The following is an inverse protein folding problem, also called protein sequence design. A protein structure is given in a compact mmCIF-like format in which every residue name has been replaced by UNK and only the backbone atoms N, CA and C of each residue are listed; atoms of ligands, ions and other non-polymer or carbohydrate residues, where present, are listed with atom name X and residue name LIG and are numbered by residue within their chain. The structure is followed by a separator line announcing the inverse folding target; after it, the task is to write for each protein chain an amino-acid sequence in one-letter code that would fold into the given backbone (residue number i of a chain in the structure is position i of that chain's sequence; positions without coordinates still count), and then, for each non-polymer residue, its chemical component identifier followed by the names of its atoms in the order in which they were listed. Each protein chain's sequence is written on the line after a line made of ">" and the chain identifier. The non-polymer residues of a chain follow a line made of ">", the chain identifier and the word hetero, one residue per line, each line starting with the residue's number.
data_IF_348643639556
#
_entry.id   IF_348643639556
#
_cell.length_a   1.000
_cell.length_b   1.000
_cell.length_c   1.000
_cell.angle_alpha   90.00
_cell.angle_beta   90.00
_cell.angle_gamma   90.00
#
_symmetry.space_group_name_H-M   'P 1'
#
loop_
_entity.id
_entity.type
_entity.pdbx_description
1 polymer ?
#
# COMPACT_ATOMS: atom_id res chain seq x y z
N UNK A 1 -4.34 26.70 -7.42
CA UNK A 1 -4.62 25.29 -8.28
C UNK A 1 -4.50 23.99 -7.00
N UNK A 2 -4.72 23.32 -7.04
CA UNK A 2 -5.43 21.66 -6.11
C UNK A 2 -3.89 21.01 -6.55
N UNK A 3 -3.30 20.74 -5.66
CA UNK A 3 -2.20 20.04 -5.75
C UNK A 3 -2.32 18.65 -6.93
N UNK A 4 -1.40 18.15 -7.81
CA UNK A 4 -2.12 17.65 -8.86
C UNK A 4 -2.81 16.18 -8.44
N UNK A 5 -2.49 15.57 -6.91
CA UNK A 5 -3.14 14.39 -6.40
C UNK A 5 -4.42 14.50 -6.09
N UNK A 6 -4.90 15.81 -5.79
CA UNK A 6 -5.96 15.78 -5.43
C UNK A 6 -7.66 16.04 -6.57
N UNK A 7 -7.40 15.19 -7.30
CA UNK A 7 -7.91 15.36 -8.52
C UNK A 7 -8.22 13.99 -9.33
N UNK A 8 -9.67 13.38 -9.31
CA UNK A 8 -9.11 12.33 -9.98
C UNK A 8 -9.09 11.76 -11.70
N UNK A 9 -8.64 10.56 -12.08
CA UNK A 9 -8.31 10.51 -13.53
C UNK A 9 -9.56 11.20 -14.10
N UNK A 10 -10.80 11.09 -13.83
CA UNK A 10 -12.24 12.05 -14.80
C UNK A 10 -11.92 13.67 -14.31
N UNK A 11 -10.80 13.95 -13.79
CA UNK A 11 -10.94 15.73 -13.98
C UNK A 11 -11.78 16.34 -12.67
N UNK A 12 -12.46 15.06 -11.92
CA UNK A 12 -13.16 15.54 -10.37
C UNK A 12 -11.96 15.88 -9.77
N UNK A 13 -12.59 16.87 -8.44
CA UNK A 13 -11.75 17.16 -7.23
C UNK A 13 -11.95 14.89 -6.43
N UNK A 14 -11.09 15.03 -5.54
CA UNK A 14 -11.67 13.86 -4.94
C UNK A 14 -12.45 14.36 -3.01
N UNK A 15 -13.57 13.09 -3.39
CA UNK A 15 -14.41 13.32 -2.27
C UNK A 15 -13.80 13.22 -1.01
N UNK A 16 -12.46 12.81 -0.91
CA UNK A 16 -11.98 12.80 0.82
C UNK A 16 -11.18 14.52 1.04
N UNK A 17 -11.04 14.72 -0.33
CA UNK A 17 -9.79 15.88 -0.18
C UNK A 17 -7.92 15.33 0.06
N UNK A 18 -8.11 14.27 -0.18
CA UNK A 18 -6.70 13.01 -0.26
C UNK A 18 -6.20 12.98 -1.57
N UNK A 19 -5.02 13.11 -1.93
CA UNK A 19 -4.39 12.76 -3.32
C UNK A 19 -4.86 11.52 -3.39
N UNK A 20 -4.67 11.52 -4.84
CA UNK A 20 -4.77 9.93 -5.69
C UNK A 20 -3.83 10.02 -6.95
N UNK A 21 -2.95 8.94 -7.24
CA UNK A 21 -3.31 8.00 -6.09
C UNK A 21 -2.22 8.17 -4.88
N UNK A 22 -2.60 7.22 -3.69
CA UNK A 22 -2.65 7.70 -2.61
C UNK A 22 -2.27 6.09 -2.05
N UNK A 23 -1.53 5.74 -1.11
CA UNK A 23 -1.06 4.23 -0.41
C UNK A 23 -1.91 4.51 0.98
N UNK A 24 -2.89 3.24 1.23
CA UNK A 24 -3.52 3.37 2.17
C UNK A 24 -3.31 1.58 2.40
N UNK A 25 -3.43 0.97 3.40
CA UNK A 25 -3.62 -0.67 4.33
C UNK A 25 -4.67 -0.66 4.34
N UNK A 26 -4.85 -2.31 4.41
CA UNK A 26 -6.20 -3.06 4.86
C UNK A 26 -6.53 -3.19 6.20
N UNK A 27 -7.68 -2.90 6.98
CA UNK A 27 -7.89 -2.90 7.87
C UNK A 27 -7.88 -4.25 9.09
N UNK A 28 -8.33 -5.13 8.40
CA UNK A 28 -8.65 -6.51 8.52
C UNK A 28 -8.55 -7.47 7.47
N UNK A 29 -8.27 -8.84 7.79
CA UNK A 29 -7.82 -9.98 7.45
C UNK A 29 -8.67 -10.56 6.03
N UNK A 30 -10.03 -9.52 6.26
CA UNK A 30 -11.28 -10.05 5.54
C UNK A 30 -11.82 -9.13 4.70
N UNK A 31 -11.82 -8.45 3.65
CA UNK A 31 -12.08 -7.65 2.67
C UNK A 31 -12.39 -7.96 1.53
N UNK A 32 -13.57 -7.55 1.43
CA UNK A 32 -14.53 -7.83 0.07
C UNK A 32 -14.20 -6.93 -0.95
N UNK A 33 -13.98 -7.36 -2.26
CA UNK A 33 -13.35 -6.63 -3.13
C UNK A 33 -14.56 -6.80 -4.35
N UNK A 34 -15.06 -5.50 -4.37
CA UNK A 34 -16.17 -5.68 -5.31
C UNK A 34 -15.82 -5.27 -6.79
N UNK A 35 -16.90 -5.40 -7.85
CA UNK A 35 -16.52 -5.11 -9.42
C UNK A 35 -16.54 -3.14 -9.28
N UNK A 36 -17.37 -2.47 -8.38
CA UNK A 36 -17.76 -1.24 -8.67
C UNK A 36 -18.31 -0.73 -7.32
N UNK A 37 -18.25 0.31 -6.84
CA UNK A 37 -18.74 1.39 -5.73
C UNK A 37 -19.62 1.40 -5.11
N UNK A 38 -20.31 -0.12 -4.76
CA UNK A 38 -21.30 -0.56 -3.96
C UNK A 38 -21.42 -1.53 -3.49
N UNK A 39 -22.69 -1.97 -2.59
CA UNK A 39 -22.82 -3.47 -1.93
C UNK A 39 -24.03 -3.80 -3.38
N UNK A 40 -24.14 -3.51 -4.60
CA UNK A 40 -24.88 -4.10 -5.21
C UNK A 40 -24.24 -4.81 -6.38
N UNK A 41 -22.92 -4.54 -6.30
CA UNK A 41 -21.77 -5.05 -7.29
C UNK A 41 -21.06 -6.09 -6.82
N UNK A 42 -21.45 -7.19 -7.68
CA UNK A 42 -20.52 -8.53 -7.41
C UNK A 42 -19.32 -8.11 -6.44
N UNK A 43 -19.25 -9.31 -5.51
CA UNK A 43 -17.47 -9.61 -5.20
C UNK A 43 -16.92 -10.20 -6.07
N UNK A 44 -15.64 -9.94 -6.24
CA UNK A 44 -14.79 -10.62 -6.86
C UNK A 44 -13.97 -11.43 -6.56
N UNK A 45 -13.77 -10.91 -5.31
CA UNK A 45 -12.93 -11.85 -4.64
C UNK A 45 -12.52 -11.34 -3.16
N UNK A 46 -11.73 -11.55 -1.93
CA UNK A 46 -11.91 -11.30 -0.99
C UNK A 46 -9.86 -11.27 -0.46
N UNK A 47 -10.08 -9.94 0.08
CA UNK A 47 -8.34 -9.99 0.46
C UNK A 47 -8.37 -10.79 1.91
N UNK A 48 -7.11 -11.59 2.11
CA UNK A 48 -7.18 -11.82 3.65
C UNK A 48 -5.63 -11.77 4.16
N UNK A 49 -5.67 -10.20 4.30
CA UNK A 49 -3.98 -9.86 4.12
C UNK A 49 -4.40 -8.74 5.32
N UNK A 50 -4.18 -8.88 6.72
CA UNK A 50 -4.67 -7.41 7.22
C UNK A 50 -3.25 -6.75 6.93
N UNK A 51 -3.28 -5.44 6.59
CA UNK A 51 -1.55 -4.38 6.12
C UNK A 51 -1.67 -4.67 5.03
N UNK A 52 -2.25 -5.73 4.18
CA UNK A 52 -1.88 -5.57 2.91
C UNK A 52 -1.68 -3.82 2.33
N UNK A 53 -0.93 -3.66 1.81
CA UNK A 53 -0.65 -1.97 1.03
C UNK A 53 -1.28 -2.10 -0.23
N UNK A 54 -2.53 -1.46 -0.62
CA UNK A 54 -2.93 -1.19 -1.95
C UNK A 54 -3.13 0.33 -2.36
N UNK A 55 -3.07 0.34 -3.35
CA UNK A 55 -3.05 2.46 -4.26
C UNK A 55 -4.62 2.27 -4.32
N UNK A 56 -5.28 3.61 -4.24
CA UNK A 56 -6.07 4.18 -4.03
C UNK A 56 -5.92 4.97 -5.42
N UNK A 57 -6.46 4.28 -6.68
CA UNK A 57 -6.85 5.42 -8.25
C UNK A 57 -7.98 6.13 -8.27
N UNK A 58 -8.71 6.04 -7.41
CA UNK A 58 -10.17 6.47 -7.71
C UNK A 58 -10.87 6.24 -5.99
N UNK A 59 -12.20 6.97 -6.14
CA UNK A 59 -12.76 6.96 -5.15
C UNK A 59 -14.31 7.75 -5.41
N UNK A 60 -15.06 7.37 -4.40
CA UNK A 60 -16.33 8.08 -3.91
C UNK A 60 -16.10 8.37 -2.46
N UNK A 61 -17.27 9.15 -1.97
CA UNK A 61 -17.35 9.41 -0.49
C UNK A 61 -17.22 7.61 0.50
N UNK A 62 -17.78 6.85 0.10
CA UNK A 62 -17.65 5.35 1.07
C UNK A 62 -16.93 4.43 0.39
N UNK A 63 -16.67 4.21 -0.92
CA UNK A 63 -15.66 3.53 -1.46
C UNK A 63 -14.43 3.96 -2.02
N UNK A 64 -13.12 3.08 -2.24
CA UNK A 64 -11.90 3.03 -2.68
C UNK A 64 -11.86 2.57 -3.62
N UNK A 65 -11.41 2.87 -5.13
CA UNK A 65 -10.76 2.13 -5.69
C UNK A 65 -9.46 1.46 -5.67
N UNK A 66 -8.97 0.46 -5.64
CA UNK A 66 -7.51 -0.07 -4.91
C UNK A 66 -6.94 -0.78 -6.00
N UNK A 67 -5.75 -0.69 -6.07
CA UNK A 67 -4.89 -1.77 -7.11
C UNK A 67 -4.02 -2.24 -6.11
N UNK A 68 -3.80 -3.77 -5.57
CA UNK A 68 -3.31 -4.52 -5.34
C UNK A 68 -1.59 -4.83 -5.96
N UNK A 69 -0.99 -5.67 -5.14
CA UNK A 69 0.54 -5.77 -5.50
C UNK A 69 0.45 -6.82 -6.66
N UNK A 70 -0.68 -7.14 -7.07
CA UNK A 70 -1.00 -8.63 -7.80
C UNK A 70 -1.17 -7.41 -9.51
N UNK A 71 -1.72 -6.41 -9.18
CA UNK A 71 -2.15 -5.27 -10.41
C UNK A 71 -3.43 -5.50 -10.66
N UNK A 72 -3.91 -6.46 -9.62
CA UNK A 72 -5.95 -6.40 -10.00
C UNK A 72 -6.49 -5.04 -9.19
N UNK A 73 -7.18 -4.94 -10.04
CA UNK A 73 -8.11 -3.69 -9.37
C UNK A 73 -9.29 -3.68 -8.85
N UNK A 74 -10.14 -3.49 -7.75
CA UNK A 74 -11.26 -3.61 -7.42
C UNK A 74 -12.16 -2.62 -6.53
N UNK A 75 -13.00 -2.36 -6.14
CA UNK A 75 -13.57 -1.51 -4.77
C UNK A 75 -13.54 -2.17 -3.94
N UNK A 76 -13.25 -1.12 -2.61
CA UNK A 76 -13.19 -1.97 -0.88
C UNK A 76 -14.04 -0.88 -0.35
N UNK A 77 -15.20 -0.76 0.30
CA UNK A 77 -15.25 -0.20 1.45
C UNK A 77 -14.54 0.60 2.45
N UNK A 78 -14.95 2.37 2.65
CA UNK A 78 -13.99 3.11 3.29
C UNK A 78 -13.69 2.56 4.49
N UNK A 79 -14.65 1.56 5.39
CA UNK A 79 -14.53 1.18 7.00
C UNK A 79 -13.38 0.06 6.47
N UNK A 80 -12.95 -0.50 5.84
CA UNK A 80 -11.80 -1.79 5.57
C UNK A 80 -10.37 -1.35 5.51
N UNK A 81 -10.19 -0.24 4.95
CA UNK A 81 -9.07 0.41 5.02
C UNK A 81 -8.63 1.61 6.28
N UNK A 82 -7.13 1.81 5.75
CA UNK A 82 -6.70 2.42 7.13
C UNK A 82 -5.33 3.42 6.49
N UNK A 83 -5.30 4.58 7.15
CA UNK A 83 -4.27 5.42 6.16
C UNK A 83 -2.64 4.79 6.99
N UNK A 84 -2.64 3.74 7.52
CA UNK A 84 -0.95 3.07 7.82
C UNK A 84 -0.51 2.75 6.90
N UNK A 85 1.02 3.32 6.89
CA UNK A 85 1.70 2.78 5.48
C UNK A 85 2.21 1.34 6.13
N UNK A 86 2.19 0.70 4.69
CA UNK A 86 2.39 -0.77 5.31
C UNK A 86 4.06 -0.84 3.34
N UNK A 87 4.76 -2.08 3.86
CA UNK A 87 4.87 -2.42 2.37
C UNK A 87 4.78 -3.78 2.33
N UNK A 88 5.31 -4.44 1.10
CA UNK A 88 4.66 -6.10 1.12
C UNK A 88 6.05 -6.24 0.45
N UNK A 89 6.49 -7.62 0.43
CA UNK A 89 7.42 -8.26 -0.84
C UNK A 89 6.39 -9.14 -1.77
N UNK A 90 6.36 -8.22 -3.32
CA UNK A 90 5.02 -8.87 -4.04
C UNK A 90 6.43 -9.90 -4.77
N UNK A 91 8.09 -10.30 -4.72
CA UNK A 91 8.62 -10.79 -5.50
C UNK A 91 8.61 -12.33 -4.51
N UNK A 92 9.78 -13.40 -5.27
CA UNK A 92 9.87 -14.87 -5.11
C UNK A 92 11.04 -14.88 -4.29
N UNK A 93 12.00 -13.71 -3.88
CA UNK A 93 13.16 -13.84 -3.24
C UNK A 93 12.72 -12.82 -1.75
N UNK A 94 13.59 -13.10 -0.95
CA UNK A 94 13.56 -12.57 0.36
C UNK A 94 14.74 -11.10 -0.24
N UNK A 95 14.39 -10.31 0.81
CA UNK A 95 14.34 -8.71 0.72
C UNK A 95 15.33 -7.84 2.38
N UNK A 96 16.41 -7.92 2.01
CA UNK A 96 17.25 -7.99 3.27
C UNK A 96 17.14 -6.45 3.76
N UNK A 97 17.41 -7.01 5.32
CA UNK A 97 16.75 -5.39 5.92
C UNK A 97 17.98 -5.34 6.58
N UNK A 98 18.22 -3.87 6.19
CA UNK A 98 19.38 -3.45 6.59
C UNK A 98 20.05 -2.38 8.22
N UNK A 99 20.90 -2.56 8.91
CA UNK A 99 20.64 -1.44 9.68
C UNK A 99 21.19 -0.62 9.32
N UNK A 100 21.65 -0.06 8.00
CA UNK A 100 21.63 1.54 7.96
C UNK A 100 20.80 1.46 6.46
N UNK A 101 21.07 2.78 5.63
CA UNK A 101 20.68 3.14 4.05
C UNK A 101 21.73 2.65 3.39
N UNK A 102 22.47 1.59 3.34
CA UNK A 102 23.39 1.26 2.71
C UNK A 102 23.52 -0.21 2.43
N UNK A 103 23.69 -1.01 1.01
CA UNK A 103 24.16 -2.04 0.79
C UNK A 103 25.04 -2.52 1.16
N UNK A 104 25.95 -1.79 2.19
CA UNK A 104 27.44 -2.86 2.53
C UNK A 104 26.90 -2.80 3.94
N UNK A 105 25.98 -1.92 4.62
CA UNK A 105 25.22 -2.18 6.58
C UNK A 105 24.85 -3.89 6.20
N UNK A 106 25.21 -3.94 8.24
CA UNK A 106 25.00 -5.32 8.12
C UNK A 106 23.21 -5.72 7.65
N UNK A 107 22.94 -6.59 7.42
CA UNK A 107 21.64 -7.56 7.14
C UNK A 107 20.80 -7.79 8.66
N UNK A 108 19.96 -7.15 9.36
CA UNK A 108 19.38 -7.66 10.57
C UNK A 108 18.28 -8.80 10.07
N UNK A 109 17.70 -8.51 9.38
CA UNK A 109 16.75 -10.18 9.01
C UNK A 109 16.58 -9.79 7.49
N UNK A 110 15.78 -10.67 6.97
CA UNK A 110 15.41 -11.01 5.52
C UNK A 110 13.80 -10.83 5.59
N UNK A 111 13.44 -9.76 4.77
CA UNK A 111 11.74 -9.64 4.51
C UNK A 111 11.43 -11.09 3.32
N UNK A 112 10.64 -12.18 3.99
CA UNK A 112 10.16 -13.15 3.49
C UNK A 112 9.38 -12.59 2.07
N UNK A 113 8.98 -13.67 0.79
CA UNK A 113 7.81 -13.67 0.11
C UNK A 113 6.89 -12.73 0.96
N UNK A 114 5.76 -12.40 0.31
CA UNK A 114 4.40 -12.07 0.47
C UNK A 114 4.41 -11.54 2.36
N UNK A 115 5.34 -11.31 2.45
CA UNK A 115 5.57 -10.97 3.91
C UNK A 115 5.42 -9.68 3.66
N UNK A 116 4.19 -8.52 4.97
CA UNK A 116 3.82 -7.75 5.00
C UNK A 116 4.73 -6.57 6.34
N UNK A 117 4.94 -5.47 6.75
CA UNK A 117 5.81 -4.98 7.40
C UNK A 117 5.87 -3.40 7.89
N UNK A 118 5.21 -2.75 8.71
CA UNK A 118 5.03 -1.87 8.59
C UNK A 118 6.21 -0.64 7.77
N UNK A 119 5.48 0.52 7.74
CA UNK A 119 6.48 1.64 6.96
C UNK A 119 6.71 2.58 7.55
N UNK A 120 7.43 3.06 8.06
CA UNK A 120 7.94 4.19 8.72
C UNK A 120 8.11 5.75 8.23
N UNK A 121 9.22 5.36 7.40
CA UNK A 121 9.40 6.71 6.14
C UNK A 121 10.31 6.03 5.32
N UNK A 122 10.68 7.03 3.96
CA UNK A 122 11.57 6.85 2.85
C UNK A 122 12.29 8.01 2.55
N UNK A 123 13.51 7.72 2.21
CA UNK A 123 14.33 9.08 2.12
C UNK A 123 15.75 8.35 0.98
N UNK A 124 16.15 8.92 -0.02
CA UNK A 124 17.25 8.54 -0.46
C UNK A 124 17.32 6.90 -1.02
N UNK A 125 16.23 6.96 -1.50
CA UNK A 125 15.67 5.10 -2.00
C UNK A 125 16.17 4.17 -1.04
N UNK A 126 15.84 4.79 -0.36
CA UNK A 126 15.70 3.60 1.04
C UNK A 126 14.28 3.88 2.28
N UNK A 127 13.61 2.94 2.34
CA UNK A 127 12.80 2.82 3.29
C UNK A 127 12.46 2.37 4.91
N UNK A 128 12.25 2.70 5.89
CA UNK A 128 12.49 2.33 7.54
C UNK A 128 11.14 1.33 7.49
N UNK A 129 11.62 0.44 7.81
CA UNK A 129 10.33 -0.46 8.26
C UNK A 129 10.67 -1.27 9.24
N UNK A 130 9.15 -1.91 10.09
CA UNK A 130 9.67 -2.29 11.69
C UNK A 130 8.62 -3.38 11.55
N UNK A 131 8.95 -4.37 12.18
CA UNK A 131 8.38 -5.55 12.35
C UNK A 131 8.67 -5.61 13.76
N UNK A 132 7.46 -5.73 14.60
CA UNK A 132 7.45 -6.27 16.30
C UNK A 132 8.99 -5.34 16.53
N UNK A 133 9.90 -5.92 17.15
CA UNK A 133 10.69 -5.39 17.81
C UNK A 133 12.47 -4.91 16.99
N UNK A 134 11.92 -5.29 15.58
CA UNK A 134 12.91 -5.41 14.86
C UNK A 134 12.90 -4.00 13.91
N UNK A 135 13.90 -3.43 13.55
CA UNK A 135 13.53 -1.67 12.85
C UNK A 135 15.00 -1.76 11.93
N UNK A 136 14.89 -1.73 10.54
CA UNK A 136 16.02 -1.79 9.71
C UNK A 136 15.44 -0.61 7.98
N UNK A 137 16.34 -0.84 7.31
CA UNK A 137 16.19 -0.10 6.26
C UNK A 137 15.79 -1.14 5.00
N UNK A 138 15.10 -0.39 3.66
CA UNK A 138 15.24 -1.75 2.48
C UNK A 138 15.13 -0.91 1.71
N UNK A 139 15.82 -1.50 0.41
CA UNK A 139 15.74 -0.54 -1.25
C UNK A 139 14.11 -0.35 -0.86
N UNK A 140 13.84 0.77 -1.53
CA UNK A 140 12.51 0.99 -1.61
C UNK A 140 11.50 0.53 -3.26
N UNK A 141 12.52 0.51 -4.19
CA UNK A 141 12.09 0.06 -5.16
C UNK A 141 12.02 -1.67 -5.09
N UNK A 142 12.62 -2.04 -3.84
CA UNK A 142 12.11 -3.35 -3.66
C UNK A 142 11.55 -4.15 -3.36
N UNK A 143 10.35 -3.20 -2.87
CA UNK A 143 8.96 -3.57 -2.32
C UNK A 143 7.80 -2.76 -2.35
N UNK A 144 6.89 -3.67 -2.52
CA UNK A 144 5.50 -2.81 -2.78
C UNK A 144 4.76 -1.86 -1.96
N UNK A 145 4.58 -0.81 -2.02
CA UNK A 145 3.81 0.20 -1.09
C UNK A 145 4.65 1.32 -0.64
N UNK A 146 5.67 1.54 -1.63
CA UNK A 146 6.77 2.30 -0.92
C UNK A 146 7.27 3.55 -1.99
N UNK A 147 6.79 3.34 -3.35
CA UNK A 147 6.79 3.95 -4.45
C UNK A 147 6.16 5.55 -4.39
N UNK A 148 7.16 5.99 -4.62
CA UNK A 148 6.17 7.93 -4.62
C UNK A 148 5.50 7.80 -5.80
N UNK A 149 4.77 8.65 -5.67
CA UNK A 149 4.03 9.11 -6.56
C UNK A 149 4.70 9.74 -8.32
N UNK A 150 4.06 9.57 -9.03
CA UNK A 150 5.06 9.63 -10.01
C UNK A 150 4.43 11.09 -10.50
#
# INVERSE_FOLDING_TARGET
>A
MAGAGQTMPDGRPTPTGLEVPRWISLKSSHVRARQGPGLDYPILWEYRAAGLPVQVIAETTEWRKVCDPEGAVAWIHRTVSSGRRSVFNNTDAEIPIHAGKSQTSPVRARLQPRSIVSLDECEDGWCRVRARRLEGWVVQRAVFGAQSRA
#
